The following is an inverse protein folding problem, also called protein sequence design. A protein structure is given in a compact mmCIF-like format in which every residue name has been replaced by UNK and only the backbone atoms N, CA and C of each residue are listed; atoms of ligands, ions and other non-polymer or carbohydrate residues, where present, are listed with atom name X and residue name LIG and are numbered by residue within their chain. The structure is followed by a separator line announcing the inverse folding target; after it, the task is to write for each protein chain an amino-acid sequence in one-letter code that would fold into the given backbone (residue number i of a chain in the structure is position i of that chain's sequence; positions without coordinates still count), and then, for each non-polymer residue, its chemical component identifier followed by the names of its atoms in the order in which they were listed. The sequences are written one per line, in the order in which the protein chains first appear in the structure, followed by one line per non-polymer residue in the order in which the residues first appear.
data_IF_819699527326
#
_entry.id   IF_819699527326
#
_cell.length_a   1.000
_cell.length_b   1.000
_cell.length_c   1.000
_cell.angle_alpha   90.00
_cell.angle_beta   90.00
_cell.angle_gamma   90.00
#
_symmetry.space_group_name_H-M   'P 1'
#
loop_
_entity.id
_entity.type
_entity.pdbx_description
1 polymer ?
#
# COMPACT_ATOMS: atom_id res chain seq x y z
N UNK A 1 -4.49 37.07 -4.69
CA UNK A 1 -4.47 35.74 -4.19
C UNK A 1 -4.11 35.05 -5.20
N UNK A 2 -2.15 35.02 -4.89
CA UNK A 2 -2.09 33.78 -5.80
C UNK A 2 -0.81 32.55 -4.82
N UNK A 3 -0.18 33.21 -3.89
CA UNK A 3 1.19 32.35 -3.27
C UNK A 3 0.33 31.23 -2.90
N UNK A 4 -0.32 31.44 -1.58
CA UNK A 4 -1.06 30.29 -0.69
C UNK A 4 -1.54 29.61 -1.49
N UNK A 5 -2.45 29.26 -2.01
CA UNK A 5 -3.03 28.93 -2.82
C UNK A 5 -2.04 27.45 -4.06
N UNK A 6 -0.76 28.19 -4.75
CA UNK A 6 0.41 27.68 -5.31
C UNK A 6 1.18 26.65 -4.50
N UNK A 7 1.50 27.20 -3.01
CA UNK A 7 2.15 26.46 -2.05
C UNK A 7 1.03 25.26 -1.55
N UNK A 8 -0.22 25.35 -0.89
CA UNK A 8 -0.78 24.20 -0.70
C UNK A 8 -0.98 23.17 -1.95
N UNK A 9 -1.01 23.55 -3.43
CA UNK A 9 -0.79 22.59 -4.76
C UNK A 9 0.46 21.60 -4.27
N UNK A 10 1.50 22.65 -4.29
CA UNK A 10 2.76 22.04 -3.85
C UNK A 10 3.18 21.05 -3.03
N UNK A 11 2.39 21.18 -2.16
CA UNK A 11 2.35 20.33 -0.89
C UNK A 11 1.50 19.16 -1.16
N UNK A 12 0.60 19.00 -1.50
CA UNK A 12 -0.28 18.02 -2.06
C UNK A 12 0.31 17.16 -3.35
N UNK A 13 1.03 17.73 -4.11
CA UNK A 13 1.98 17.18 -5.30
C UNK A 13 3.17 16.26 -4.65
N UNK A 14 4.07 16.68 -3.59
CA UNK A 14 5.06 16.44 -2.42
C UNK A 14 4.42 14.75 -1.84
N UNK A 15 3.09 14.97 -1.43
CA UNK A 15 2.37 14.02 -0.67
C UNK A 15 1.75 13.26 -2.10
N UNK A 16 1.43 13.04 -2.92
CA UNK A 16 0.63 11.87 -3.72
C UNK A 16 2.49 11.45 -4.38
N UNK A 17 3.31 12.34 -5.05
CA UNK A 17 5.23 11.76 -4.84
C UNK A 17 5.66 10.83 -3.75
N UNK A 18 5.10 10.98 -2.40
CA UNK A 18 5.65 10.30 -1.17
C UNK A 18 5.40 9.09 -1.71
N UNK A 19 3.92 8.98 -1.84
CA UNK A 19 2.78 7.61 -1.39
C UNK A 19 3.22 6.93 -2.79
N UNK A 20 3.26 7.64 -4.02
CA UNK A 20 3.80 7.00 -4.89
C UNK A 20 4.78 5.92 -4.81
N UNK A 21 6.03 6.63 -4.41
CA UNK A 21 7.38 6.01 -3.90
C UNK A 21 7.07 4.92 -3.15
N UNK A 22 6.62 5.50 -2.02
CA UNK A 22 6.39 3.83 -0.89
C UNK A 22 5.45 2.84 -1.60
N UNK A 23 4.32 3.52 -2.04
CA UNK A 23 3.44 2.22 -2.64
C UNK A 23 4.41 1.34 -4.11
N UNK A 24 5.17 2.07 -4.50
CA UNK A 24 5.72 1.42 -5.43
C UNK A 24 7.24 0.82 -4.50
N UNK A 25 7.47 0.94 -3.36
CA UNK A 25 8.77 -0.04 -2.56
C UNK A 25 8.27 -1.40 -1.84
N UNK A 26 6.88 -1.22 -2.12
CA UNK A 26 6.08 -2.64 -1.50
C UNK A 26 6.02 -3.37 -2.83
N UNK A 27 5.81 -3.11 -3.52
CA UNK A 27 5.36 -4.19 -4.59
C UNK A 27 6.90 -4.85 -4.69
N UNK A 28 6.15 -6.72 -5.20
CA UNK A 28 6.96 -7.86 -5.39
C UNK A 28 7.17 -7.64 -6.55
N UNK A 29 8.32 -8.03 -7.09
CA UNK A 29 9.00 -7.96 -8.65
C UNK A 29 8.19 -8.99 -9.03
N UNK A 30 7.99 -9.76 -8.33
CA UNK A 30 7.50 -11.40 -8.85
C UNK A 30 5.45 -11.41 -9.25
N UNK A 31 5.52 -10.77 -8.76
CA UNK A 31 3.67 -10.25 -9.11
C UNK A 31 3.76 -9.40 -9.96
N UNK A 32 4.75 -8.67 -10.74
CA UNK A 32 4.80 -7.82 -12.38
C UNK A 32 4.14 -6.68 -11.53
N UNK A 33 3.91 -5.62 -10.34
CA UNK A 33 3.31 -5.10 -10.55
C UNK A 33 1.52 -5.23 -9.59
N UNK A 34 1.35 -6.24 -9.51
CA UNK A 34 -0.51 -6.54 -9.00
C UNK A 34 -0.35 -6.78 -7.35
N UNK A 35 -1.07 -7.18 -6.88
CA UNK A 35 -1.23 -7.41 -5.41
C UNK A 35 -0.51 -6.28 -4.81
N UNK A 36 -0.29 -5.03 -4.47
CA UNK A 36 0.68 -3.80 -4.20
C UNK A 36 -0.59 -3.57 -2.68
N UNK A 37 -0.35 -3.53 -2.00
CA UNK A 37 -1.01 -3.48 -0.60
C UNK A 37 0.41 -2.42 0.06
N UNK A 38 -0.35 -1.43 0.85
CA UNK A 38 0.47 -0.28 1.59
C UNK A 38 -0.51 -0.33 3.13
N UNK A 39 0.52 0.21 4.07
CA UNK A 39 -0.42 -0.12 5.20
C UNK A 39 0.64 1.05 5.89
N UNK A 40 -0.48 2.53 6.46
CA UNK A 40 0.20 3.21 6.99
C UNK A 40 -0.46 3.47 8.78
N UNK A 41 0.97 3.28 9.42
CA UNK A 41 0.48 4.05 11.31
C UNK A 41 -0.13 4.98 11.34
N UNK A 42 -0.76 4.80 12.81
CA UNK A 42 -1.21 6.37 13.38
C UNK A 42 -0.28 7.52 12.94
N UNK A 43 0.69 6.94 13.19
CA UNK A 43 1.91 7.73 13.47
C UNK A 43 1.99 8.43 12.36
N UNK A 44 2.70 7.70 11.36
CA UNK A 44 2.75 8.02 9.86
C UNK A 44 1.69 8.63 9.00
N UNK A 45 0.29 8.66 9.62
CA UNK A 45 -0.63 9.25 9.34
C UNK A 45 -0.74 10.65 10.04
N UNK A 46 -0.49 10.42 11.00
CA UNK A 46 0.09 12.15 11.85
C UNK A 46 1.11 13.08 11.24
N UNK A 47 1.52 12.61 10.69
CA UNK A 47 2.65 13.36 9.87
C UNK A 47 2.75 13.51 8.51
N UNK A 48 1.72 12.81 7.57
CA UNK A 48 1.27 12.83 6.20
C UNK A 48 0.28 14.08 6.14
N UNK A 49 -0.47 14.76 7.61
CA UNK A 49 -1.53 15.25 7.49
C UNK A 49 -3.27 14.61 7.30
N UNK A 50 -3.97 15.68 6.62
CA UNK A 50 -5.00 15.12 7.03
C UNK A 50 -5.83 14.18 6.37
N UNK A 51 -6.47 12.95 6.85
CA UNK A 51 -6.98 11.73 6.55
C UNK A 51 -7.49 11.87 5.02
N UNK A 52 -8.59 12.67 4.62
CA UNK A 52 -9.03 13.20 3.74
C UNK A 52 -8.10 13.52 2.60
N UNK A 53 -7.01 13.99 3.09
CA UNK A 53 -5.97 14.35 1.48
C UNK A 53 -5.14 13.22 1.44
N UNK A 54 -4.54 12.82 2.39
CA UNK A 54 -4.38 11.29 2.18
C UNK A 54 -4.27 10.05 1.40
N UNK A 55 -5.84 9.82 2.03
CA UNK A 55 -7.09 8.94 0.92
C UNK A 55 -6.96 9.48 -0.33
N UNK A 56 -7.10 10.93 -0.59
CA UNK A 56 -7.48 11.34 -2.39
C UNK A 56 -5.56 11.62 -2.48
N UNK A 57 -4.56 11.60 -2.06
CA UNK A 57 -3.05 11.33 -2.75
C UNK A 57 -3.02 10.17 -3.21
N UNK A 58 -3.48 9.08 -2.06
CA UNK A 58 -3.21 7.58 -2.16
C UNK A 58 -3.51 6.95 -3.54
N UNK A 59 -5.22 7.65 -3.57
CA UNK A 59 -6.29 7.34 -4.92
C UNK A 59 -5.42 8.05 -5.87
N UNK A 60 -4.78 8.86 -6.18
CA UNK A 60 -3.80 9.18 -7.43
C UNK A 60 -2.88 9.13 -7.64
N UNK A 61 -2.01 8.47 -6.52
CA UNK A 61 -0.84 7.96 -6.74
C UNK A 61 -0.58 6.35 -7.06
N UNK A 62 -1.67 5.45 -6.47
CA UNK A 62 -2.18 4.07 -7.29
C UNK A 62 -2.65 4.09 -8.66
N UNK A 63 -3.51 5.69 -9.02
CA UNK A 63 -4.14 5.47 -10.14
C UNK A 63 -2.66 5.81 -11.29
N UNK A 64 -1.16 6.43 -11.10
CA UNK A 64 -0.39 7.09 -11.63
C UNK A 64 0.55 5.21 -11.87
N UNK A 65 0.34 4.53 -10.57
CA UNK A 65 0.77 3.19 -10.79
C UNK A 65 0.02 2.00 -11.63
N UNK A 66 -0.91 2.26 -12.09
CA UNK A 66 -1.69 1.37 -12.39
C UNK A 66 -3.32 0.74 -12.01
N UNK A 67 -3.40 1.12 -10.51
CA UNK A 67 -3.66 0.57 -9.50
C UNK A 67 -5.29 1.11 -9.49
N UNK A 68 -5.90 -0.15 -8.99
CA UNK A 68 -7.34 0.07 -8.46
C UNK A 68 -8.03 0.28 -7.17
N UNK A 69 -7.13 1.34 -6.62
CA UNK A 69 -7.05 1.87 -5.56
C UNK A 69 -7.99 1.86 -4.63
N UNK A 70 -8.07 0.64 -3.52
CA UNK A 70 -9.13 1.29 -2.06
C UNK A 70 -8.62 1.69 -1.10
N UNK A 71 -8.92 1.75 -0.36
CA UNK A 71 -8.42 2.60 0.80
C UNK A 71 -9.73 2.30 2.09
N UNK A 72 -8.86 1.33 3.08
CA UNK A 72 -9.53 1.41 4.74
C UNK A 72 -9.18 1.89 5.54
N UNK A 73 -9.98 2.14 6.51
CA UNK A 73 -9.11 2.72 7.71
C UNK A 73 -9.34 1.79 9.21
N UNK A 74 -8.41 0.82 9.64
CA UNK A 74 -9.17 -0.08 10.51
C UNK A 74 -7.81 0.00 11.67
N UNK A 75 -8.33 0.07 12.92
CA UNK A 75 -7.60 0.37 14.34
C UNK A 75 -6.91 1.31 14.10
N UNK A 76 -7.09 2.55 13.32
CA UNK A 76 -6.04 3.72 13.80
C UNK A 76 -5.27 3.52 12.65
N UNK A 77 -5.18 2.32 11.58
CA UNK A 77 -4.06 2.03 10.31
C UNK A 77 -4.81 2.42 9.02
N UNK A 78 -4.73 2.65 7.94
CA UNK A 78 -4.56 3.47 6.74
C UNK A 78 -4.09 2.17 5.77
N UNK A 79 -4.88 1.14 5.36
CA UNK A 79 -4.49 0.40 4.14
C UNK A 79 -5.04 0.75 3.23
N UNK A 80 -4.30 0.70 1.88
CA UNK A 80 -4.14 1.34 0.72
C UNK A 80 -3.99 -0.08 -0.23
N UNK A 81 -5.14 -0.71 -0.79
CA UNK A 81 -4.66 -1.58 -1.55
C UNK A 81 -5.00 -1.48 -3.46
N UNK A 82 -4.47 -2.55 -4.24
CA UNK A 82 -4.68 -2.66 -5.22
C UNK A 82 -5.90 -4.06 -5.51
N UNK A 83 -6.65 -3.49 -5.72
CA UNK A 83 -8.53 -4.48 -5.68
C UNK A 83 -8.56 -4.78 -7.62
N UNK A 84 -7.37 -4.96 -8.28
CA UNK A 84 -7.29 -5.37 -9.32
C UNK A 84 -7.17 -6.50 -9.50
N UNK A 85 -8.08 -7.47 -9.99
CA UNK A 85 -7.86 -9.08 -9.95
C UNK A 85 -6.43 -8.90 -11.15
N UNK A 86 -5.55 -10.22 -11.03
CA UNK A 86 -4.52 -10.38 -11.52
C UNK A 86 -4.55 -12.12 -12.65
N UNK A 87 -3.69 -11.79 -13.65
CA UNK A 87 -3.84 -13.14 -14.30
C UNK A 87 -3.29 -14.16 -13.63
N UNK A 88 -4.14 -15.58 -14.05
CA UNK A 88 -4.04 -16.84 -13.22
C UNK A 88 -2.62 -16.65 -13.13
N UNK A 89 -1.59 -16.95 -13.72
CA UNK A 89 -0.25 -17.38 -13.44
C UNK A 89 0.48 -16.34 -12.22
N UNK A 90 -0.43 -14.90 -11.94
CA UNK A 90 0.58 -14.39 -10.72
C UNK A 90 -0.59 -14.97 -9.72
N UNK A 91 -1.47 -15.18 -9.67
CA UNK A 91 -2.68 -15.93 -8.82
C UNK A 91 -2.15 -17.10 -8.34
N UNK A 92 -1.70 -18.23 -9.14
CA UNK A 92 -1.29 -18.99 -8.76
C UNK A 92 -0.10 -18.34 -7.98
N UNK A 93 0.63 -17.94 -7.90
CA UNK A 93 2.08 -17.71 -7.57
C UNK A 93 1.98 -16.97 -6.43
N UNK A 94 0.93 -16.32 -6.34
CA UNK A 94 1.06 -15.77 -5.29
C UNK A 94 0.32 -16.64 -3.91
N UNK A 95 -0.99 -17.31 -4.45
CA UNK A 95 -1.19 -18.46 -3.91
C UNK A 95 -0.33 -19.82 -3.24
N UNK A 96 0.67 -20.16 -3.85
CA UNK A 96 1.63 -20.94 -3.55
C UNK A 96 2.58 -20.38 -1.99
N UNK A 97 3.17 -18.90 -2.86
CA UNK A 97 3.91 -18.44 -2.01
C UNK A 97 2.99 -18.41 -0.77
N UNK A 98 1.62 -17.45 -0.59
CA UNK A 98 0.45 -17.36 0.78
C UNK A 98 0.73 -19.32 1.50
N UNK A 99 0.65 -20.02 0.63
CA UNK A 99 0.65 -21.54 1.32
C UNK A 99 1.69 -21.82 2.09
N UNK A 100 2.88 -21.84 1.45
CA UNK A 100 4.45 -21.40 1.70
C UNK A 100 4.45 -21.32 2.70
N UNK A 101 4.13 -19.42 3.46
CA UNK A 101 4.47 -19.15 4.78
C UNK A 101 3.55 -19.38 5.54
N UNK A 102 2.53 -20.01 5.49
CA UNK A 102 1.42 -20.75 6.62
C UNK A 102 2.28 -22.16 6.75
N UNK A 103 2.68 -22.83 5.83
CA UNK A 103 3.34 -24.00 6.43
C UNK A 103 4.52 -23.47 7.24
N UNK A 104 5.66 -22.30 6.99
CA UNK A 104 6.81 -22.09 7.68
C UNK A 104 6.65 -21.83 9.25
N UNK A 105 5.08 -21.00 9.04
CA UNK A 105 4.81 -20.72 10.32
C UNK A 105 3.75 -21.48 11.05
N UNK A 106 3.31 -22.58 10.69
CA UNK A 106 3.64 -23.96 11.55
C UNK A 106 4.44 -24.86 12.12
N UNK A 107 5.32 -24.86 11.45
CA UNK A 107 6.52 -25.52 11.54
C UNK A 107 7.62 -24.34 12.52
N UNK A 108 7.58 -23.17 12.62
CA UNK A 108 8.24 -22.63 13.33
C UNK A 108 7.44 -22.74 14.96
N UNK A 109 6.18 -22.79 15.18
CA UNK A 109 5.35 -22.91 16.18
C UNK A 109 5.24 -24.18 16.74
N UNK A 110 5.59 -25.43 16.01
CA UNK A 110 6.01 -26.80 16.02
C UNK A 110 6.96 -27.27 16.35
N UNK A 111 8.41 -26.11 16.78
CA UNK A 111 9.62 -26.63 16.93
C UNK A 111 8.96 -26.62 18.97
N UNK A 112 9.72 -27.55 19.51
CA UNK A 112 9.60 -27.95 20.89
C UNK A 112 10.55 -26.76 21.61
N UNK A 113 10.44 -25.96 22.49
CA UNK A 113 11.12 -25.18 23.15
C UNK A 113 12.07 -26.55 24.01
N UNK A 114 13.20 -26.73 23.67
CA UNK A 114 14.07 -27.03 24.00
C UNK A 114 15.22 -26.25 24.97
#
# INVERSE_FOLDING_TARGET
MPVKDELARRRYEKLIDRLESMMRAVLRPEYQGYYGQLILGSDDLAEMGELKDVRRAAREAGRRLGWKTTTHLVGGRLFMLDERGAPEEIERLAGDAAAAAIDQTRQKGHRPRG
#
